data_IF_723378361750
#
_entry.id   IF_723378361750
#
_cell.length_a   1.000
_cell.length_b   1.000
_cell.length_c   1.000
_cell.angle_alpha   90.00
_cell.angle_beta   90.00
_cell.angle_gamma   90.00
#
_symmetry.space_group_name_H-M   'P 1'
#
loop_
_entity.id
_entity.type
_entity.pdbx_description
1 polymer ?
#
# COMPACT_ATOMS: atom_id res chain seq x y z
N UNK A 1 6.25 -28.79 -81.59
CA UNK A 1 7.42 -27.81 -81.68
C UNK A 1 8.59 -28.43 -80.74
N UNK A 2 9.80 -28.13 -81.12
CA UNK A 2 10.71 -28.39 -80.32
C UNK A 2 11.26 -28.86 -79.34
N UNK A 3 11.98 -29.56 -78.48
CA UNK A 3 13.00 -30.37 -77.96
C UNK A 3 14.37 -29.81 -76.74
N UNK A 4 14.81 -30.71 -76.59
CA UNK A 4 15.95 -30.87 -75.84
C UNK A 4 16.00 -30.34 -74.09
N UNK A 5 16.08 -31.18 -73.15
CA UNK A 5 17.41 -31.81 -72.87
C UNK A 5 18.57 -31.26 -72.21
N UNK A 6 18.65 -31.62 -70.97
CA UNK A 6 20.04 -32.43 -70.29
C UNK A 6 20.46 -32.00 -68.88
N UNK A 7 20.37 -32.78 -67.97
CA UNK A 7 21.07 -33.74 -67.36
C UNK A 7 22.47 -32.87 -66.82
N UNK A 8 22.78 -33.68 -65.65
CA UNK A 8 24.27 -34.03 -65.19
C UNK A 8 24.26 -34.47 -63.62
N UNK A 9 24.08 -35.66 -63.40
CA UNK A 9 24.22 -36.43 -62.24
C UNK A 9 25.91 -36.04 -62.14
N UNK A 10 26.50 -35.73 -60.74
CA UNK A 10 27.45 -36.64 -60.20
C UNK A 10 28.29 -36.56 -59.11
N UNK A 11 28.07 -37.12 -58.10
CA UNK A 11 29.33 -37.70 -57.01
C UNK A 11 29.53 -36.25 -55.87
N UNK A 12 29.57 -37.30 -54.67
CA UNK A 12 30.56 -37.67 -53.54
C UNK A 12 31.07 -36.09 -53.12
N UNK A 13 31.53 -35.96 -51.37
CA UNK A 13 32.20 -36.81 -50.77
C UNK A 13 31.36 -36.71 -48.75
N UNK A 14 31.94 -37.47 -48.50
CA UNK A 14 32.04 -37.32 -47.37
C UNK A 14 32.91 -36.31 -46.42
N UNK A 15 32.28 -36.07 -45.01
CA UNK A 15 32.77 -36.10 -43.73
C UNK A 15 31.75 -35.98 -42.33
N UNK A 16 31.82 -37.04 -41.69
CA UNK A 16 31.65 -36.99 -40.28
C UNK A 16 32.19 -35.75 -39.60
N UNK A 17 31.78 -35.27 -38.51
CA UNK A 17 32.15 -35.19 -36.98
C UNK A 17 30.94 -35.02 -36.19
N UNK A 18 31.04 -35.55 -35.13
CA UNK A 18 30.36 -35.62 -33.92
C UNK A 18 30.75 -34.70 -32.95
N UNK A 19 30.11 -34.19 -31.74
CA UNK A 19 30.03 -33.50 -30.91
C UNK A 19 29.50 -33.80 -29.70
N UNK A 20 29.98 -34.39 -28.89
CA UNK A 20 29.53 -34.80 -27.64
C UNK A 20 28.30 -33.73 -26.94
N UNK A 21 27.36 -35.01 -26.58
CA UNK A 21 26.31 -34.16 -25.68
C UNK A 21 27.44 -35.36 -24.11
N UNK A 22 27.09 -34.39 -23.27
CA UNK A 22 27.71 -34.48 -21.68
C UNK A 22 26.58 -34.33 -21.07
N UNK A 23 25.77 -35.57 -20.02
CA UNK A 23 24.94 -35.33 -19.12
C UNK A 23 25.72 -35.72 -17.89
N UNK A 24 25.45 -34.36 -17.20
CA UNK A 24 25.83 -34.57 -15.66
C UNK A 24 24.97 -35.14 -14.74
N UNK A 25 25.95 -36.07 -14.18
CA UNK A 25 25.50 -36.75 -12.96
C UNK A 25 25.46 -35.99 -11.86
N UNK A 26 24.27 -36.19 -11.39
CA UNK A 26 23.84 -35.99 -9.76
C UNK A 26 25.12 -36.46 -8.64
N UNK A 27 25.34 -35.82 -7.66
CA UNK A 27 26.07 -35.93 -6.39
C UNK A 27 24.87 -36.17 -5.14
N UNK A 28 24.89 -37.16 -4.28
CA UNK A 28 24.20 -37.50 -2.99
C UNK A 28 24.33 -36.35 -1.79
N UNK A 29 24.10 -35.87 -1.18
CA UNK A 29 24.21 -36.16 0.49
C UNK A 29 25.00 -34.68 1.13
N UNK A 30 24.41 -33.89 1.93
CA UNK A 30 24.99 -33.33 2.98
C UNK A 30 23.40 -33.24 4.09
N UNK A 31 23.96 -33.94 4.88
CA UNK A 31 22.60 -33.63 6.49
C UNK A 31 23.48 -32.88 7.19
N UNK A 32 22.56 -31.78 7.29
CA UNK A 32 22.60 -30.67 8.55
C UNK A 32 22.10 -31.54 9.85
N UNK A 33 22.90 -31.93 10.51
CA UNK A 33 22.42 -31.84 12.43
C UNK A 33 21.97 -30.80 12.76
N UNK A 34 20.74 -30.40 13.38
CA UNK A 34 20.15 -29.46 14.55
C UNK A 34 20.54 -30.12 15.88
N UNK A 35 21.72 -28.67 16.10
CA UNK A 35 21.80 -28.64 17.60
C UNK A 35 20.81 -27.81 18.51
N UNK A 36 20.04 -28.50 19.35
CA UNK A 36 18.89 -27.93 20.34
C UNK A 36 19.99 -27.28 21.14
N UNK A 37 19.39 -25.86 21.46
CA UNK A 37 20.08 -25.74 23.15
C UNK A 37 18.85 -25.30 24.11
N UNK A 38 19.76 -25.78 25.17
CA UNK A 38 18.16 -25.55 26.20
C UNK A 38 18.00 -24.24 26.57
N UNK A 39 16.65 -24.27 27.30
CA UNK A 39 16.18 -23.08 27.95
C UNK A 39 16.18 -23.36 29.42
N UNK A 40 16.60 -22.37 30.14
CA UNK A 40 16.88 -22.13 32.15
C UNK A 40 15.82 -21.26 32.06
N UNK A 41 14.87 -21.98 33.04
CA UNK A 41 13.57 -20.81 33.72
C UNK A 41 14.27 -19.97 34.15
N UNK A 42 13.84 -18.49 34.25
CA UNK A 42 13.30 -17.17 35.22
C UNK A 42 12.99 -17.86 36.02
N UNK A 43 12.98 -17.48 37.59
CA UNK A 43 12.45 -17.08 38.38
C UNK A 43 12.13 -16.38 38.53
N UNK A 44 10.49 -15.37 38.32
CA UNK A 44 10.33 -14.31 39.37
C UNK A 44 9.49 -13.98 40.29
N UNK A 45 9.80 -14.08 41.87
CA UNK A 45 8.73 -13.77 42.77
C UNK A 45 8.30 -12.25 42.62
N UNK A 46 7.12 -12.35 42.90
CA UNK A 46 5.43 -11.60 43.33
C UNK A 46 5.63 -11.34 44.74
N UNK A 47 5.55 -9.97 45.06
CA UNK A 47 5.08 -10.07 46.51
C UNK A 47 3.80 -9.13 46.45
N UNK A 48 2.43 -8.69 46.91
CA UNK A 48 1.86 -8.27 46.52
C UNK A 48 2.03 -7.09 47.27
N UNK A 49 1.14 -6.31 46.97
CA UNK A 49 0.62 -4.84 47.27
C UNK A 49 -0.49 -4.42 47.71
N UNK A 50 -0.71 -3.99 48.97
CA UNK A 50 -1.64 -3.73 49.91
C UNK A 50 -2.50 -2.49 49.17
N UNK A 51 -4.19 -2.72 48.76
CA UNK A 51 -5.16 -1.57 48.76
C UNK A 51 -5.54 -1.01 49.78
N UNK A 52 -4.95 0.48 49.77
CA UNK A 52 -5.78 1.45 50.77
C UNK A 52 -6.93 2.23 50.55
N UNK A 53 -7.92 1.93 50.84
CA UNK A 53 -9.61 2.78 50.57
C UNK A 53 -9.62 3.60 51.91
N UNK A 54 -9.66 4.57 50.98
CA UNK A 54 -10.70 6.04 51.70
C UNK A 54 -11.87 6.27 50.90
N UNK A 55 -12.84 6.68 51.43
CA UNK A 55 -13.68 7.37 51.65
C UNK A 55 -14.08 8.58 52.03
N UNK A 56 -15.09 9.12 51.47
CA UNK A 56 -15.81 10.61 51.71
C UNK A 56 -15.47 11.50 52.67
N UNK A 57 -16.24 12.84 52.20
CA UNK A 57 -17.52 13.62 52.11
C UNK A 57 -17.17 15.24 52.07
N UNK A 58 -18.44 15.29 51.02
CA UNK A 58 -19.65 16.36 51.73
C UNK A 58 -19.07 17.66 52.60
N UNK A 59 -19.76 18.97 51.64
CA UNK A 59 -20.33 19.91 52.12
C UNK A 59 -20.69 21.21 50.81
N UNK A 60 -22.28 20.93 51.20
CA UNK A 60 -22.87 22.17 50.46
C UNK A 60 -22.98 23.41 51.04
N UNK A 61 -22.65 24.38 50.18
CA UNK A 61 -23.03 25.69 50.18
C UNK A 61 -24.13 26.14 49.10
N UNK A 62 -25.09 26.78 49.30
CA UNK A 62 -25.92 27.53 48.06
C UNK A 62 -26.13 28.91 48.65
N UNK A 63 -26.26 29.88 47.74
CA UNK A 63 -26.53 31.51 47.64
C UNK A 63 -25.59 32.05 46.18
N UNK A 64 -26.86 31.99 45.31
CA UNK A 64 -27.39 33.94 45.17
C UNK A 64 -27.17 34.73 44.38
N UNK A 65 -27.79 35.17 43.36
CA UNK A 65 -27.37 36.00 42.47
C UNK A 65 -27.53 37.26 43.01
N UNK A 66 -26.62 38.53 42.24
CA UNK A 66 -27.08 40.06 42.22
C UNK A 66 -25.63 40.74 41.40
N UNK A 67 -26.31 40.26 39.80
CA UNK A 67 -26.26 41.78 38.67
C UNK A 67 -25.28 42.79 38.42
N UNK A 68 -24.64 42.81 37.85
CA UNK A 68 -23.51 43.87 36.51
C UNK A 68 -22.41 44.01 36.66
N UNK A 69 -21.74 45.16 35.46
CA UNK A 69 -21.20 44.11 34.85
C UNK A 69 -19.99 44.53 34.22
N UNK A 70 -18.75 43.48 33.94
CA UNK A 70 -17.62 43.55 33.53
C UNK A 70 -17.49 43.28 31.89
N UNK A 71 -16.99 44.23 30.88
CA UNK A 71 -16.37 44.37 30.08
C UNK A 71 -14.95 43.36 29.88
N UNK A 72 -14.86 43.00 28.88
CA UNK A 72 -13.45 42.95 28.22
C UNK A 72 -13.33 41.26 27.67
N UNK A 73 -13.54 41.01 26.08
CA UNK A 73 -12.28 39.87 25.89
C UNK A 73 -13.18 38.25 26.06
N UNK A 74 -14.37 37.67 24.93
CA UNK A 74 -14.38 37.00 24.87
C UNK A 74 -13.43 36.77 23.90
N UNK A 75 -12.15 36.05 23.96
CA UNK A 75 -11.60 35.22 23.24
C UNK A 75 -12.66 34.24 22.48
N UNK A 76 -13.15 34.80 21.22
CA UNK A 76 -13.78 33.27 20.47
C UNK A 76 -13.08 32.66 20.06
N UNK A 77 -13.40 31.12 19.97
CA UNK A 77 -12.52 29.77 19.78
C UNK A 77 -11.96 30.23 18.63
N UNK A 78 -10.80 30.48 18.33
CA UNK A 78 -9.98 30.18 16.93
C UNK A 78 -10.72 28.94 16.59
N UNK A 79 -11.23 29.31 15.68
CA UNK A 79 -11.88 27.58 14.53
C UNK A 79 -10.58 27.62 13.75
N UNK A 80 -9.82 26.51 13.91
CA UNK A 80 -9.20 26.04 13.05
C UNK A 80 -8.76 26.87 11.76
N UNK A 81 -8.34 27.80 11.12
CA UNK A 81 -8.38 28.29 9.73
C UNK A 81 -8.24 26.78 8.36
N UNK A 82 -9.42 27.21 8.14
CA UNK A 82 -9.19 25.89 6.87
C UNK A 82 -7.90 25.38 6.28
N UNK A 83 -7.48 25.12 6.92
CA UNK A 83 -5.83 24.74 6.24
C UNK A 83 -6.49 23.96 4.92
N UNK A 84 -6.25 24.77 3.75
CA UNK A 84 -5.70 23.75 2.36
C UNK A 84 -5.39 22.43 2.59
N UNK A 85 -6.60 21.35 2.39
CA UNK A 85 -6.12 20.37 2.58
C UNK A 85 -4.74 19.78 1.33
N UNK A 86 -3.95 18.83 1.65
CA UNK A 86 -3.22 17.96 0.31
C UNK A 86 -3.86 17.25 -0.43
N UNK A 87 -4.21 18.28 -1.77
CA UNK A 87 -4.79 17.42 -2.43
C UNK A 87 -3.85 17.42 -3.96
N UNK A 88 -4.18 16.05 -4.28
CA UNK A 88 -4.00 16.10 -5.68
C UNK A 88 -4.80 15.59 -6.59
N UNK A 89 -4.68 16.12 -7.80
CA UNK A 89 -6.07 15.54 -8.72
C UNK A 89 -5.28 15.16 -10.31
N UNK A 90 -5.76 14.14 -10.76
CA UNK A 90 -5.17 13.80 -11.95
C UNK A 90 -6.18 13.26 -13.22
N UNK A 91 -6.10 13.65 -14.04
CA UNK A 91 -6.87 13.33 -15.70
C UNK A 91 -6.09 12.15 -16.26
N UNK A 92 -6.12 11.38 -16.27
CA UNK A 92 -5.56 10.43 -17.70
C UNK A 92 -6.39 9.56 -18.67
N UNK A 93 -6.37 9.95 -20.11
CA UNK A 93 -6.86 9.80 -21.07
C UNK A 93 -6.13 8.57 -22.14
N UNK A 94 -6.44 7.52 -22.46
CA UNK A 94 -5.47 6.98 -23.55
C UNK A 94 -6.84 6.57 -24.60
N UNK A 95 -6.50 5.30 -25.27
CA UNK A 95 -7.15 4.95 -26.03
C UNK A 95 -8.22 3.45 -25.70
N UNK A 96 -7.70 2.80 -24.37
CA UNK A 96 -7.50 2.00 -23.82
C UNK A 96 -9.12 2.46 -22.68
N UNK A 97 -8.63 3.64 -21.82
CA UNK A 97 -8.99 4.24 -20.49
C UNK A 97 -9.11 5.73 -20.62
N UNK A 98 -10.34 5.89 -19.68
CA UNK A 98 -10.42 7.39 -19.24
C UNK A 98 -10.49 7.20 -17.56
N UNK A 99 -9.58 7.83 -16.83
CA UNK A 99 -9.41 7.65 -15.64
C UNK A 99 -9.08 9.32 -15.08
N UNK A 100 -10.18 9.54 -13.71
CA UNK A 100 -9.69 10.79 -12.94
C UNK A 100 -9.96 10.49 -11.48
N UNK A 101 -8.54 11.08 -10.67
CA UNK A 101 -8.34 10.98 -9.47
C UNK A 101 -8.50 12.00 -8.39
N UNK A 102 -8.72 12.16 -7.32
CA UNK A 102 -8.72 13.15 -6.59
C UNK A 102 -8.29 12.84 -5.22
N UNK A 103 -7.39 13.28 -4.82
CA UNK A 103 -7.05 12.43 -3.48
C UNK A 103 -6.66 13.76 -1.97
N UNK A 104 -7.19 13.55 -1.16
CA UNK A 104 -7.20 14.25 0.14
C UNK A 104 -6.34 13.60 0.62
N UNK A 105 -5.00 13.62 1.28
CA UNK A 105 -4.48 13.53 2.86
C UNK A 105 -4.78 13.71 3.47
N UNK A 106 -4.99 14.82 4.10
CA UNK A 106 -5.62 15.42 5.25
C UNK A 106 -7.79 15.22 5.03
N UNK A 107 -8.10 14.18 4.91
CA UNK A 107 -9.21 13.81 4.57
C UNK A 107 -10.31 13.56 5.92
N UNK A 108 -11.50 12.97 5.55
CA UNK A 108 -12.33 12.53 6.85
C UNK A 108 -12.36 10.79 6.18
N UNK A 109 -11.96 10.49 4.81
CA UNK A 109 -12.26 9.11 4.89
C UNK A 109 -13.50 8.92 4.10
N UNK A 110 -13.70 10.14 2.90
CA UNK A 110 -14.80 9.90 2.63
C UNK A 110 -14.51 9.03 1.36
N UNK A 111 -15.24 8.30 1.00
CA UNK A 111 -15.04 7.59 -0.64
C UNK A 111 -16.51 7.46 -1.86
N UNK A 112 -15.68 7.83 -2.87
CA UNK A 112 -16.91 8.21 -3.91
C UNK A 112 -15.62 7.13 -5.35
N UNK A 113 -15.79 6.27 -5.73
CA UNK A 113 -15.26 5.28 -6.32
C UNK A 113 -16.27 4.64 -7.12
N UNK A 114 -15.89 4.83 -8.37
CA UNK A 114 -16.74 4.10 -9.83
C UNK A 114 -15.50 3.61 -11.14
N UNK A 115 -14.84 2.51 -11.13
CA UNK A 115 -14.12 2.43 -11.46
C UNK A 115 -14.29 1.22 -12.87
N UNK A 116 -15.52 1.07 -13.00
CA UNK A 116 -16.07 -0.46 -13.71
C UNK A 116 -15.60 -1.45 -13.16
N UNK A 117 -15.06 -1.49 -12.25
CA UNK A 117 -14.17 -2.89 -11.50
C UNK A 117 -15.15 -2.84 -9.73
N UNK A 118 -16.26 -3.49 -9.43
CA UNK A 118 -16.88 -3.58 -8.06
C UNK A 118 -15.79 -3.75 -7.44
N UNK A 119 -14.89 -5.26 -7.81
CA UNK A 119 -14.04 -5.39 -6.12
C UNK A 119 -12.84 -3.97 -6.24
N UNK A 120 -12.19 -3.84 -6.98
CA UNK A 120 -11.75 -2.65 -6.93
C UNK A 120 -12.24 -1.08 -6.47
N UNK A 121 -13.14 -1.57 -6.81
CA UNK A 121 -14.41 0.08 -5.82
C UNK A 121 -14.29 -0.15 -4.14
N UNK A 122 -14.74 -1.49 -3.62
CA UNK A 122 -14.59 -1.83 -2.74
C UNK A 122 -13.21 -1.68 -1.74
N UNK A 123 -12.07 -2.57 -2.36
CA UNK A 123 -10.70 -1.84 -1.89
C UNK A 123 -10.39 -0.31 -1.82
N UNK A 124 -10.51 0.67 -2.94
CA UNK A 124 -10.80 1.81 -2.72
C UNK A 124 -11.09 2.71 -1.60
N UNK A 125 -12.66 1.73 -1.00
CA UNK A 125 -13.15 2.17 -0.07
C UNK A 125 -12.68 2.04 1.44
N UNK A 126 -11.75 1.01 1.37
CA UNK A 126 -10.48 0.53 2.53
C UNK A 126 -9.55 1.53 2.67
N UNK A 127 -9.15 2.08 1.49
CA UNK A 127 -7.82 2.97 1.51
C UNK A 127 -8.64 4.63 1.86
N UNK A 128 -9.51 4.77 1.43
CA UNK A 128 -10.27 5.99 2.23
C UNK A 128 -10.64 5.78 3.95
N UNK A 129 -11.41 4.66 4.11
CA UNK A 129 -12.18 4.49 5.70
C UNK A 129 -10.72 4.64 6.31
N UNK A 130 -9.53 3.95 6.10
CA UNK A 130 -8.42 3.37 7.49
C UNK A 130 -7.75 4.27 7.11
N UNK A 131 -7.60 4.87 5.69
CA UNK A 131 -6.26 5.94 5.99
C UNK A 131 -6.96 7.42 5.77
N UNK A 132 -8.05 7.80 6.28
CA UNK A 132 -8.68 9.15 6.09
C UNK A 132 -8.45 9.87 5.16
N UNK A 133 -8.26 8.81 4.25
CA UNK A 133 -8.47 9.78 2.94
C UNK A 133 -9.56 10.52 2.56
N UNK A 134 -9.72 11.10 1.42
CA UNK A 134 -10.98 11.53 0.95
C UNK A 134 -10.28 11.02 -0.75
N UNK A 135 -11.18 9.95 -0.97
CA UNK A 135 -10.80 9.55 -2.38
C UNK A 135 -11.33 9.13 -3.35
N UNK A 136 -11.59 9.84 -4.58
CA UNK A 136 -12.59 9.77 -5.22
C UNK A 136 -11.85 9.18 -7.03
N UNK A 137 -12.76 8.50 -7.22
CA UNK A 137 -12.07 7.77 -8.57
C UNK A 137 -12.75 7.59 -9.50
N UNK A 138 -12.84 8.27 -10.48
CA UNK A 138 -13.76 7.76 -11.84
C UNK A 138 -13.16 6.93 -13.25
N UNK A 139 -13.41 6.12 -13.41
CA UNK A 139 -13.06 5.02 -14.91
C UNK A 139 -13.88 4.76 -15.44
N UNK A 140 -13.64 4.42 -16.81
CA UNK A 140 -14.15 4.11 -17.86
C UNK A 140 -12.92 3.21 -18.67
N UNK A 141 -12.85 2.27 -18.70
CA UNK A 141 -11.96 1.46 -19.88
C UNK A 141 -12.80 0.29 -21.02
N UNK A 142 -12.06 -0.61 -21.29
CA UNK A 142 -12.08 -1.69 -21.77
C UNK A 142 -12.24 -2.99 -21.78
N UNK A 143 -13.14 -3.35 -20.44
CA UNK A 143 -13.60 -3.96 -19.51
C UNK A 143 -13.80 -5.51 -20.20
N UNK A 144 -14.37 -5.62 -21.63
CA UNK A 144 -14.96 -6.12 -22.42
C UNK A 144 -13.52 -7.26 -22.73
N UNK A 145 -12.78 -6.47 -23.07
CA UNK A 145 -11.22 -7.16 -23.22
C UNK A 145 -10.92 -7.84 -21.59
N UNK A 146 -10.31 -7.39 -20.96
CA UNK A 146 -10.16 -7.60 -19.23
C UNK A 146 -10.48 -6.65 -18.36
N UNK A 147 -10.19 -6.75 -16.75
CA UNK A 147 -9.73 -6.03 -16.23
C UNK A 147 -8.27 -4.46 -16.08
N UNK A 148 -7.35 -5.22 -16.98
CA UNK A 148 -6.27 -4.94 -16.65
C UNK A 148 -6.03 -3.53 -16.46
N UNK A 149 -5.99 -3.09 -17.97
CA UNK A 149 -5.69 -1.36 -18.75
C UNK A 149 -6.75 -0.78 -17.35
N UNK A 150 -7.61 -1.04 -17.23
CA UNK A 150 -8.16 -0.44 -15.95
C UNK A 150 -8.29 -0.23 -14.77
N UNK A 151 -7.04 -1.27 -14.48
CA UNK A 151 -6.93 -1.49 -12.48
C UNK A 151 -5.52 -0.72 -12.96
N UNK A 152 -4.27 -1.53 -13.85
CA UNK A 152 -3.16 -0.53 -14.13
C UNK A 152 -3.47 0.97 -14.12
N UNK A 153 -4.59 1.68 -14.87
CA UNK A 153 -4.44 3.08 -15.38
C UNK A 153 -5.08 3.52 -13.79
N UNK A 154 -6.07 3.47 -13.07
CA UNK A 154 -6.39 3.85 -11.46
C UNK A 154 -5.47 4.14 -10.58
N UNK A 155 -4.10 2.58 -11.15
CA UNK A 155 -3.34 2.87 -9.91
C UNK A 155 -2.24 3.83 -10.70
N UNK A 156 -1.72 4.25 -11.87
CA UNK A 156 -0.90 5.06 -11.95
C UNK A 156 -1.31 6.42 -11.74
N UNK A 157 -2.45 7.01 -11.65
CA UNK A 157 -3.87 8.03 -11.98
C UNK A 157 -3.26 8.12 -10.55
N UNK A 158 -3.73 7.57 -9.50
CA UNK A 158 -3.85 7.96 -8.19
C UNK A 158 -2.21 7.69 -7.42
N UNK A 159 -1.59 6.88 -8.08
CA UNK A 159 0.13 7.21 -7.43
C UNK A 159 0.64 8.64 -7.81
N UNK A 160 0.34 9.11 -9.19
CA UNK A 160 0.72 10.72 -9.62
C UNK A 160 -0.13 11.62 -8.33
N UNK A 161 -1.56 11.20 -7.87
CA UNK A 161 -2.15 11.95 -7.35
C UNK A 161 -1.75 11.82 -5.77
N UNK A 162 -1.29 11.24 -5.39
CA UNK A 162 -0.30 10.60 -4.25
C UNK A 162 1.23 11.26 -4.37
N UNK A 163 1.40 11.63 -5.38
CA UNK A 163 2.91 12.39 -5.91
C UNK A 163 2.65 13.81 -5.51
N UNK A 164 1.16 14.66 -6.21
CA UNK A 164 1.67 15.59 -6.21
C UNK A 164 0.85 16.24 -5.02
N UNK A 165 -0.19 15.68 -4.40
CA UNK A 165 -0.42 15.65 -2.73
C UNK A 165 0.58 16.04 -2.00
N UNK A 166 1.56 15.02 -2.36
CA UNK A 166 2.79 15.09 -0.92
C UNK A 166 3.94 16.30 -1.46
N UNK A 167 3.40 16.72 -2.32
CA UNK A 167 4.26 18.10 -2.57
C UNK A 167 5.98 18.06 -2.23
N UNK A 168 6.53 19.01 -1.94
CA UNK A 168 8.03 18.96 -1.29
C UNK A 168 8.32 17.77 0.08
N UNK A 169 7.56 16.91 0.37
CA UNK A 169 7.32 15.83 1.83
C UNK A 169 8.20 16.84 2.41
N UNK A 170 7.96 17.79 3.01
CA UNK A 170 8.86 18.35 4.35
C UNK A 170 7.72 17.74 5.67
N UNK A 171 8.04 17.91 6.69
CA UNK A 171 7.30 18.00 8.00
C UNK A 171 6.53 16.70 8.00
N UNK A 172 6.64 15.57 6.86
CA UNK A 172 6.10 14.43 7.19
C UNK A 172 7.03 13.76 7.84
N UNK A 173 5.91 12.35 8.74
CA UNK A 173 6.62 10.98 9.26
C UNK A 173 7.54 10.07 8.13
N UNK A 174 7.32 10.12 6.71
CA UNK A 174 8.02 9.58 5.48
C UNK A 174 7.45 7.86 6.12
N UNK A 175 7.99 7.23 6.70
CA UNK A 175 7.70 6.02 7.06
C UNK A 175 6.16 5.49 7.36
N UNK A 176 5.75 4.22 7.02
CA UNK A 176 4.51 3.97 7.68
C UNK A 176 4.71 2.59 7.87
N UNK A 177 4.38 1.69 9.04
CA UNK A 177 4.34 0.78 8.60
C UNK A 177 3.10 0.04 9.93
N UNK A 178 2.82 -1.21 9.44
CA UNK A 178 1.19 -1.33 10.11
C UNK A 178 0.95 -3.28 9.52
N UNK A 179 0.48 -4.18 10.29
CA UNK A 179 -0.37 -5.05 10.51
C UNK A 179 -1.75 -5.27 10.07
N UNK A 180 -2.77 -5.69 9.23
CA UNK A 180 -4.18 -5.79 9.42
C UNK A 180 -4.02 -7.18 9.27
N UNK A 181 -5.32 -7.54 10.26
CA UNK A 181 -5.86 -8.65 10.04
C UNK A 181 -7.01 -8.20 9.62
N UNK A 182 -8.04 -9.82 8.95
CA UNK A 182 -9.15 -9.64 8.57
C UNK A 182 -9.53 -10.97 8.83
N UNK A 183 -10.25 -11.48 9.82
CA UNK A 183 -10.40 -13.01 9.90
C UNK A 183 -9.17 -13.78 9.82
N UNK A 184 -8.59 -14.75 9.24
CA UNK A 184 -7.82 -15.63 9.42
C UNK A 184 -6.49 -15.21 8.49
N UNK A 185 -6.58 -13.78 7.35
CA UNK A 185 -5.79 -13.14 6.96
C UNK A 185 -4.98 -12.60 7.97
N UNK A 186 -3.55 -12.61 7.83
CA UNK A 186 -2.84 -11.34 8.60
C UNK A 186 -1.96 -10.88 7.54
N UNK A 187 -2.35 -9.78 7.30
CA UNK A 187 -1.02 -9.16 6.33
C UNK A 187 0.16 -7.57 6.69
N UNK A 188 1.16 -7.69 6.74
CA UNK A 188 1.93 -6.52 6.99
C UNK A 188 2.58 -5.96 5.68
N UNK A 189 2.45 -4.57 6.13
CA UNK A 189 2.72 -3.46 5.12
C UNK A 189 3.73 -2.81 5.99
N UNK A 190 5.03 -2.55 4.83
CA UNK A 190 6.13 -1.41 5.18
C UNK A 190 6.33 0.02 3.91
N UNK A 191 6.39 1.01 4.59
CA UNK A 191 6.82 2.08 3.19
C UNK A 191 7.53 3.04 3.84
N UNK A 192 8.23 3.61 2.78
CA UNK A 192 9.16 4.79 2.86
C UNK A 192 8.36 5.84 1.69
N UNK A 193 8.07 6.54 1.77
CA UNK A 193 7.62 7.68 0.81
C UNK A 193 9.11 8.31 -0.15
N UNK A 194 10.09 7.66 -0.50
CA UNK A 194 11.30 7.86 -0.62
C UNK A 194 11.52 8.68 -1.50
N UNK A 195 10.66 8.60 -2.96
CA UNK A 195 10.91 9.25 -4.06
C UNK A 195 11.88 8.27 -5.24
N UNK A 196 12.21 7.09 -4.84
CA UNK A 196 12.26 6.01 -5.34
C UNK A 196 11.58 4.84 -5.42
N UNK A 197 10.88 4.52 -6.74
CA UNK A 197 9.78 2.96 -7.04
C UNK A 197 10.23 2.15 -6.90
N UNK A 198 9.87 1.65 -5.65
CA UNK A 198 9.93 -0.16 -5.25
C UNK A 198 8.68 -1.16 -4.85
N UNK A 199 8.37 -1.94 -5.36
CA UNK A 199 7.47 -2.82 -4.43
C UNK A 199 8.29 -4.36 -4.21
N UNK A 200 7.86 -4.97 -3.14
CA UNK A 200 8.53 -5.42 -2.35
C UNK A 200 7.19 -6.94 -2.22
N UNK A 201 6.80 -7.96 -2.69
CA UNK A 201 5.39 -8.38 -2.99
C UNK A 201 5.49 -9.57 -2.65
N UNK A 202 4.43 -10.31 -1.29
CA UNK A 202 4.57 -11.59 -0.91
C UNK A 202 3.36 -12.03 -0.74
N UNK A 203 2.03 -12.27 -1.22
CA UNK A 203 1.23 -12.34 -1.15
C UNK A 203 0.57 -13.81 -2.03
N UNK A 204 0.18 -14.66 -1.03
CA UNK A 204 -0.25 -15.46 -1.91
C UNK A 204 -1.68 -16.21 -1.72
N UNK A 205 -2.40 -15.88 -3.40
CA UNK A 205 -3.78 -15.58 -3.19
C UNK A 205 -4.14 -16.62 -4.13
N UNK A 206 -4.94 -17.70 -3.63
CA UNK A 206 -5.52 -19.02 -3.63
C UNK A 206 -5.77 -19.01 -4.68
N UNK A 207 -7.19 -18.30 -5.06
CA UNK A 207 -8.06 -18.23 -6.38
C UNK A 207 -7.72 -17.22 -7.52
N UNK A 208 -8.01 -17.74 -8.51
CA UNK A 208 -7.73 -16.77 -9.98
C UNK A 208 -8.40 -15.41 -9.96
N UNK A 209 -9.57 -15.60 -9.11
CA UNK A 209 -10.36 -14.90 -9.55
C UNK A 209 -11.31 -14.16 -7.60
N UNK A 210 -11.88 -13.06 -7.52
CA UNK A 210 -12.28 -12.52 -6.51
C UNK A 210 -13.96 -11.84 -6.61
N UNK A 211 -14.72 -12.74 -7.01
CA UNK A 211 -15.73 -12.00 -8.05
C UNK A 211 -15.97 -12.32 -9.23
N UNK A 212 -15.81 -11.01 -10.11
CA UNK A 212 -15.22 -10.88 -11.42
C UNK A 212 -14.16 -10.71 -11.45
N UNK A 213 -13.05 -10.01 -10.31
CA UNK A 213 -11.88 -9.30 -10.54
C UNK A 213 -10.59 -10.27 -10.41
N UNK A 214 -9.76 -9.95 -11.72
CA UNK A 214 -8.34 -11.26 -12.07
C UNK A 214 -7.68 -10.64 -10.46
N UNK A 215 -7.42 -12.05 -9.53
CA UNK A 215 -6.74 -11.47 -8.43
C UNK A 215 -4.64 -11.36 -8.53
N UNK A 216 -4.48 -11.77 -10.12
CA UNK A 216 -3.24 -11.10 -10.47
C UNK A 216 -2.97 -9.50 -10.42
N UNK A 217 -4.36 -8.98 -10.67
CA UNK A 217 -3.99 -7.57 -10.98
C UNK A 217 -4.16 -7.02 -9.60
N UNK A 218 -3.91 -7.28 -8.37
CA UNK A 218 -3.65 -7.07 -6.95
C UNK A 218 -2.05 -6.54 -6.70
N UNK A 219 -0.91 -7.42 -7.38
CA UNK A 219 0.55 -7.13 -7.43
C UNK A 219 0.64 -5.95 -8.36
N UNK A 220 -0.76 -6.09 -9.56
CA UNK A 220 0.03 -4.91 -10.54
C UNK A 220 -0.88 -3.41 -10.28
N UNK A 221 -1.50 -3.59 -9.21
CA UNK A 221 -2.00 -2.12 -8.42
C UNK A 221 -1.30 -1.46 -7.96
N UNK A 222 -0.71 -1.98 -6.81
CA UNK A 222 0.55 -1.82 -6.02
C UNK A 222 1.95 -1.09 -6.66
N UNK A 223 2.16 -2.15 -7.82
CA UNK A 223 3.18 -2.06 -8.63
C UNK A 223 3.46 -0.59 -9.21
N UNK A 224 2.35 -0.52 -10.31
CA UNK A 224 1.58 0.85 -10.70
C UNK A 224 1.78 1.95 -9.73
N UNK A 225 1.24 1.72 -8.87
CA UNK A 225 1.13 2.87 -7.74
C UNK A 225 2.39 3.32 -7.51
N UNK A 226 3.21 2.72 -7.10
CA UNK A 226 4.52 2.86 -6.27
C UNK A 226 5.49 3.29 -7.60
N UNK A 227 5.25 3.17 -8.74
CA UNK A 227 5.70 3.34 -10.26
C UNK A 227 5.56 4.85 -10.30
N UNK A 228 4.49 5.56 -10.33
CA UNK A 228 3.99 7.12 -10.38
C UNK A 228 4.17 7.44 -8.84
N UNK A 229 3.96 6.92 -7.69
CA UNK A 229 4.28 7.80 -6.86
C UNK A 229 5.58 8.33 -6.02
N UNK A 230 6.54 7.29 -6.72
CA UNK A 230 7.94 7.20 -6.64
C UNK A 230 8.03 6.65 -4.31
N UNK A 231 7.12 5.62 -4.22
CA UNK A 231 7.03 5.31 -2.72
C UNK A 231 8.09 3.76 -3.22
N UNK A 232 8.46 3.24 -1.95
CA UNK A 232 8.85 1.99 -1.29
C UNK A 232 8.28 1.27 -0.32
N UNK A 233 7.50 0.25 -1.31
CA UNK A 233 6.28 -0.43 -0.35
C UNK A 233 6.89 -1.85 -0.39
N UNK A 234 6.84 -2.71 0.93
CA UNK A 234 6.51 -3.85 1.44
C UNK A 234 5.06 -4.70 1.41
N UNK A 235 4.98 -5.17 0.93
CA UNK A 235 3.90 -6.25 1.14
C UNK A 235 3.99 -7.98 1.67
N UNK A 236 3.51 -8.20 2.83
CA UNK A 236 4.11 -9.22 3.29
C UNK A 236 2.29 -9.84 3.81
N UNK A 237 2.07 -11.30 3.50
CA UNK A 237 1.37 -12.29 3.69
C UNK A 237 2.08 -12.72 5.00
N UNK A 238 1.49 -12.85 6.30
CA UNK A 238 1.72 -13.58 7.67
C UNK A 238 0.50 -14.71 7.66
N UNK A 239 -0.34 -14.55 7.30
CA UNK A 239 -1.24 -15.61 7.19
C UNK A 239 -2.66 -15.13 6.49
N UNK A 240 -3.34 -16.34 6.41
CA UNK A 240 -4.43 -16.09 5.57
C UNK A 240 -4.84 -17.26 4.05
N UNK A 241 -5.78 -17.66 4.33
CA UNK A 241 -6.43 -18.56 3.35
C UNK A 241 -7.41 -18.32 1.87
N UNK A 242 -8.20 -17.00 2.49
CA UNK A 242 -9.41 -16.30 2.10
C UNK A 242 -9.01 -15.63 1.06
N UNK A 243 -9.08 -15.66 -0.35
CA UNK A 243 -8.51 -14.89 -1.04
C UNK A 243 -9.23 -13.50 -0.96
N UNK A 244 -9.75 -12.86 -0.85
CA UNK A 244 -10.85 -11.83 -0.59
C UNK A 244 -10.05 -11.20 1.04
N UNK A 245 -9.94 -12.02 2.36
CA UNK A 245 -9.83 -12.06 3.38
C UNK A 245 -8.11 -11.26 3.16
N UNK A 246 -7.31 -11.89 2.70
CA UNK A 246 -6.26 -11.70 2.22
C UNK A 246 -5.92 -10.00 1.19
N UNK A 247 -6.57 -9.72 0.65
CA UNK A 247 -6.66 -8.37 -0.42
C UNK A 247 -7.20 -7.60 0.49
N UNK A 248 -7.93 -7.93 1.41
CA UNK A 248 -8.82 -6.95 2.08
C UNK A 248 -7.82 -6.22 3.06
N UNK A 249 -7.22 -7.19 3.74
CA UNK A 249 -6.58 -7.13 4.83
C UNK A 249 -5.11 -5.96 4.46
N UNK A 250 -4.59 -6.46 3.23
CA UNK A 250 -3.49 -5.83 2.47
C UNK A 250 -3.94 -4.26 2.07
N UNK A 251 -4.94 -4.01 2.00
CA UNK A 251 -5.71 -2.36 1.17
C UNK A 251 -5.93 -1.52 3.15
N UNK A 252 -6.22 -2.55 3.74
CA UNK A 252 -6.30 -1.51 5.10
C UNK A 252 -4.85 -1.68 5.86
N UNK A 253 -3.97 -2.47 6.12
CA UNK A 253 -2.91 -1.88 6.08
C UNK A 253 -1.96 -1.07 5.35
N UNK A 254 -2.31 -0.95 4.07
CA UNK A 254 -1.80 -0.24 3.01
C UNK A 254 -2.56 1.26 3.33
N UNK A 255 -3.55 1.15 3.79
CA UNK A 255 -4.16 2.51 3.91
C UNK A 255 -3.67 3.38 5.76
N UNK A 256 -3.08 2.38 6.46
CA UNK A 256 -2.84 2.87 7.72
C UNK A 256 -1.45 3.15 7.86
N UNK A 257 -0.42 2.50 6.99
CA UNK A 257 0.90 2.53 6.88
C UNK A 257 1.04 3.71 6.42
N UNK A 258 -0.03 3.74 5.29
CA UNK A 258 0.33 5.18 4.10
C UNK A 258 -0.07 6.54 5.15
N UNK A 259 -1.12 6.52 5.53
CA UNK A 259 -1.41 7.77 6.46
C UNK A 259 -0.41 7.76 7.77
N UNK A 260 -0.04 6.69 8.38
CA UNK A 260 1.06 7.44 9.28
C UNK A 260 2.38 7.90 8.79
N UNK A 261 2.48 7.56 7.24
CA UNK A 261 3.99 8.03 6.66
C UNK A 261 3.74 9.83 6.13
N UNK A 262 2.39 9.68 5.62
CA UNK A 262 1.97 11.34 5.15
C UNK A 262 1.29 11.97 6.33
N UNK A 263 1.11 11.56 7.59
CA UNK A 263 1.02 12.75 8.65
C UNK A 263 2.47 13.51 9.13
N UNK A 264 1.89 14.43 9.80
CA UNK A 264 2.81 15.50 9.97
C UNK A 264 3.61 15.50 11.34
N UNK A 265 5.19 14.81 11.45
CA UNK A 265 5.67 14.81 12.72
C UNK A 265 6.15 16.17 13.43
N UNK A 266 5.25 16.01 14.44
CA UNK A 266 5.21 16.94 15.53
C UNK A 266 6.53 18.11 15.83
N UNK A 267 7.69 17.15 15.89
CA UNK A 267 9.02 17.24 16.06
C UNK A 267 9.86 17.13 15.09
N UNK A 268 9.40 17.64 13.94
CA UNK A 268 10.15 17.75 12.84
C UNK A 268 10.45 18.83 12.43
N UNK A 269 9.44 19.54 13.10
CA UNK A 269 9.19 21.35 12.58
C UNK A 269 9.50 21.98 11.37
N UNK A 270 8.26 20.92 10.35
CA UNK A 270 8.81 21.31 9.05
C UNK A 270 9.83 21.27 8.25
N UNK A 271 11.10 20.64 8.66
CA UNK A 271 12.32 20.27 7.82
C UNK A 271 11.73 18.85 7.18
N UNK A 272 12.92 18.93 5.88
CA UNK A 272 12.88 17.57 5.12
C UNK A 272 13.31 16.56 5.83
N UNK A 273 12.67 15.26 5.92
CA UNK A 273 13.13 13.76 6.38
C UNK A 273 14.19 13.21 5.91
N UNK A 274 14.99 13.79 5.64
CA UNK A 274 16.23 13.05 4.53
C UNK A 274 17.84 13.51 5.01
N UNK A 275 18.43 13.11 5.51
CA UNK A 275 19.84 12.81 5.55
C UNK A 275 20.66 13.82 4.32
N UNK A 276 20.17 13.32 3.28
CA UNK A 276 20.90 13.91 1.58
C UNK A 276 20.05 15.90 1.73
N UNK A 277 19.32 15.94 2.22
CA UNK A 277 18.56 17.18 2.27
C UNK A 277 17.27 17.17 1.12
N UNK A 278 17.01 16.51 0.26
CA UNK A 278 15.88 15.91 -0.35
C UNK A 278 15.30 14.79 -0.37
N UNK A 279 14.07 14.13 -0.78
CA UNK A 279 13.49 13.71 -1.60
C UNK A 279 12.39 13.93 -2.65
N UNK A 280 13.29 13.47 -3.86
CA UNK A 280 12.08 13.34 -5.37
C UNK A 280 11.88 11.99 -6.14
N UNK A 281 11.06 12.42 -6.72
CA UNK A 281 10.84 11.45 -7.92
C UNK A 281 11.13 12.37 -9.27
N UNK A 282 12.21 12.09 -9.20
CA UNK A 282 12.63 12.59 -10.74
C UNK A 282 13.56 11.77 -11.60
#
# INVERSE_FOLDING_TARGET
MELSFSSRLLNAASSSNAAAITVLKSKPGVHHRRTSVPLLPLQHSLSPLTLKQMNNNNSQSTLSCSSLPLSNASSAPISPSTASGRIGEVERVTKETNVWVKINLDGTGVANSTTSIPFLDHMLDKLASHGLFDVHVKATGDIHIDDHHTNEDVALALGTALLQSLGDRKGINRFGDFSAPLDEALVHVSLDLSGRPHLSYDLNIPTARVGTYDTQLVEHFFQSLVNTSGMTLHIRQIAGNNSHHIIEATFKAFARALRQATEYDPRRLGTIPSSKGVLSRS
#
